data_IF_286162171776
#
_entry.id   IF_286162171776
#
_cell.length_a   1.000
_cell.length_b   1.000
_cell.length_c   1.000
_cell.angle_alpha   90.00
_cell.angle_beta   90.00
_cell.angle_gamma   90.00
#
_symmetry.space_group_name_H-M   'P 1'
#
loop_
_entity.id
_entity.type
_entity.pdbx_description
1 polymer ?
#
# COMPACT_ATOMS: atom_id res chain seq x y z
N UNK A 1 -23.18 6.56 -11.12
CA UNK A 1 -23.36 6.13 -9.88
C UNK A 1 -22.24 5.38 -9.46
N UNK A 2 -21.56 5.25 -8.20
CA UNK A 2 -20.59 4.81 -7.75
C UNK A 2 -20.48 3.32 -7.08
N UNK A 3 -20.27 2.79 -7.94
CA UNK A 3 -19.87 1.57 -7.38
C UNK A 3 -18.45 0.73 -7.00
N UNK A 4 -18.43 0.82 -6.09
CA UNK A 4 -17.14 -0.21 -5.11
C UNK A 4 -17.98 -1.21 -4.14
N UNK A 5 -18.02 -2.35 -4.74
CA UNK A 5 -18.50 -3.98 -3.95
C UNK A 5 -17.28 -4.63 -4.38
N UNK A 6 -16.08 -4.92 -3.40
CA UNK A 6 -15.24 -5.30 -3.61
C UNK A 6 -14.49 -4.95 -5.23
N UNK A 7 -13.02 -4.89 -4.94
CA UNK A 7 -11.86 -5.24 -6.02
C UNK A 7 -12.29 -6.64 -5.70
N UNK A 8 -12.46 -7.35 -6.46
CA UNK A 8 -12.08 -9.00 -5.99
C UNK A 8 -11.36 -9.31 -4.89
N UNK A 9 -11.66 -9.91 -3.57
CA UNK A 9 -10.98 -10.66 -2.69
C UNK A 9 -9.67 -11.72 -3.58
N UNK A 10 -9.77 -11.75 -4.33
CA UNK A 10 -9.18 -12.78 -5.33
C UNK A 10 -7.75 -11.53 -6.14
N UNK A 11 -8.11 -10.16 -6.19
CA UNK A 11 -7.28 -9.19 -6.92
C UNK A 11 -6.23 -9.14 -5.44
N UNK A 12 -7.07 -8.80 -4.48
CA UNK A 12 -6.40 -8.10 -3.26
C UNK A 12 -5.31 -9.35 -2.77
N UNK A 13 -5.79 -10.43 -2.84
CA UNK A 13 -5.09 -11.76 -2.32
C UNK A 13 -3.82 -11.93 -3.57
N UNK A 14 -4.30 -12.23 -4.80
CA UNK A 14 -2.77 -12.15 -5.65
C UNK A 14 -1.75 -10.85 -5.50
N UNK A 15 -2.48 -9.33 -5.40
CA UNK A 15 -1.74 -8.64 -5.14
C UNK A 15 -1.24 -8.32 -3.76
N UNK A 16 -1.26 -9.01 -2.96
CA UNK A 16 -0.95 -9.53 -1.56
C UNK A 16 0.88 -8.85 -1.01
N UNK A 17 1.22 -9.60 -1.80
CA UNK A 17 2.88 -9.36 -1.35
C UNK A 17 3.32 -8.12 -2.11
N UNK A 18 3.28 -7.74 -3.55
CA UNK A 18 3.12 -6.23 -3.87
C UNK A 18 2.91 -5.38 -3.12
N UNK A 19 1.69 -5.56 -2.80
CA UNK A 19 1.34 -4.51 -1.62
C UNK A 19 1.95 -3.94 -0.10
N UNK A 20 2.45 -5.52 0.08
CA UNK A 20 3.53 -5.28 1.66
C UNK A 20 4.17 -4.84 1.14
N UNK A 21 5.38 -4.99 0.09
CA UNK A 21 5.97 -4.42 -0.24
C UNK A 21 6.22 -3.17 -0.39
N UNK A 22 5.63 -2.79 -1.62
CA UNK A 22 5.50 -0.90 -1.81
C UNK A 22 5.37 -0.24 -0.09
N UNK A 23 3.98 -0.72 0.22
CA UNK A 23 3.73 -0.43 1.58
C UNK A 23 5.18 -0.33 2.60
N UNK A 24 5.76 -1.29 2.74
CA UNK A 24 7.13 -1.22 3.10
C UNK A 24 7.98 -0.40 2.85
N UNK A 25 8.06 -0.22 1.70
CA UNK A 25 9.03 0.68 0.98
C UNK A 25 8.82 2.27 1.38
N UNK A 26 7.45 2.35 1.12
CA UNK A 26 6.74 3.87 1.47
C UNK A 26 6.96 4.24 3.02
N UNK A 27 6.44 2.93 4.11
CA UNK A 27 6.93 3.92 5.43
C UNK A 27 8.32 3.46 6.18
N UNK A 28 8.95 2.80 5.72
CA UNK A 28 10.28 2.16 6.19
C UNK A 28 11.70 3.17 5.31
N UNK A 29 11.11 3.37 3.95
CA UNK A 29 12.33 3.71 3.33
C UNK A 29 12.41 4.99 3.09
N UNK A 30 10.73 5.85 3.14
CA UNK A 30 10.38 6.94 2.86
C UNK A 30 10.19 7.26 1.26
N UNK A 31 10.18 6.20 0.49
CA UNK A 31 10.48 6.09 -0.73
C UNK A 31 9.08 6.81 -1.45
N UNK A 32 9.25 7.10 -2.19
CA UNK A 32 7.69 8.45 -3.11
C UNK A 32 6.73 7.00 -3.84
N UNK A 33 6.05 7.13 -3.71
CA UNK A 33 4.68 6.29 -4.28
C UNK A 33 4.72 5.92 -5.92
N UNK A 34 5.52 6.83 -6.74
CA UNK A 34 6.01 6.48 -8.19
C UNK A 34 7.38 5.51 -8.04
N UNK A 35 8.60 5.63 -7.27
CA UNK A 35 9.29 4.50 -7.17
C UNK A 35 9.04 3.43 -6.31
N UNK A 36 8.46 3.23 -5.14
CA UNK A 36 7.76 2.22 -5.01
C UNK A 36 7.00 0.94 -5.71
N UNK A 37 6.06 2.48 -6.73
CA UNK A 37 5.12 1.21 -7.79
C UNK A 37 6.06 0.93 -8.51
N UNK A 38 7.32 1.41 -8.90
CA UNK A 38 8.46 1.10 -9.87
C UNK A 38 9.52 -0.12 -9.70
N UNK A 39 9.13 0.09 -8.27
CA UNK A 39 10.25 -1.17 -7.34
C UNK A 39 9.59 -2.66 -7.45
N UNK A 40 8.53 -3.04 -7.51
CA UNK A 40 7.51 -3.80 -7.64
C UNK A 40 6.44 -4.17 -8.79
N UNK A 41 7.12 -5.02 -9.40
CA UNK A 41 7.47 -5.30 -11.06
C UNK A 41 5.71 -6.24 -10.77
N UNK A 42 4.48 -5.87 -11.04
CA UNK A 42 3.71 -6.02 -10.92
C UNK A 42 3.10 -6.32 -12.49
N UNK A 43 2.24 -7.60 -12.86
CA UNK A 43 1.91 -8.01 -13.82
C UNK A 43 1.14 -6.93 -14.72
N UNK A 44 1.55 -6.87 -16.05
CA UNK A 44 1.02 -5.15 -16.83
C UNK A 44 -0.45 -4.97 -16.73
N UNK A 45 -0.94 -6.05 -16.79
CA UNK A 45 -2.81 -5.94 -16.63
C UNK A 45 -3.47 -5.49 -15.12
N UNK A 46 -2.39 -5.49 -14.25
CA UNK A 46 -2.72 -5.11 -12.74
C UNK A 46 -2.35 -3.98 -12.49
N UNK A 47 -1.52 -3.15 -13.25
CA UNK A 47 -0.84 -2.09 -12.69
C UNK A 47 -1.39 -1.14 -12.48
N UNK A 48 -2.69 -0.65 -12.88
CA UNK A 48 -3.02 0.34 -12.68
C UNK A 48 -4.20 0.13 -11.49
N UNK A 49 -5.15 -0.93 -10.91
CA UNK A 49 -5.62 -1.60 -10.48
C UNK A 49 -4.47 -1.75 -8.93
N UNK A 50 -3.21 -1.98 -9.00
CA UNK A 50 -2.16 -1.94 -7.77
C UNK A 50 -2.27 -0.39 -7.22
N UNK A 51 -1.58 0.55 -8.75
CA UNK A 51 -1.75 1.87 -7.58
C UNK A 51 -2.72 2.10 -6.70
N UNK A 52 -3.64 1.88 -7.19
CA UNK A 52 -5.44 2.67 -6.86
C UNK A 52 -5.57 1.68 -5.39
N UNK A 53 -5.08 0.55 -5.20
CA UNK A 53 -5.39 -0.28 -4.25
C UNK A 53 -3.95 0.09 -2.81
N UNK A 54 -2.57 0.28 -3.32
CA UNK A 54 -1.66 1.06 -2.73
C UNK A 54 -1.84 2.41 -1.94
N UNK A 55 -2.37 3.36 -2.56
CA UNK A 55 -2.91 4.78 -2.50
C UNK A 55 -4.07 3.87 -1.62
N UNK A 56 -4.91 3.10 -1.76
CA UNK A 56 -6.22 3.61 -1.02
C UNK A 56 -5.62 2.92 0.75
N UNK A 57 -4.63 1.82 0.53
CA UNK A 57 -3.96 1.18 1.96
C UNK A 57 -3.06 2.18 2.70
N UNK A 58 -2.35 2.86 1.80
CA UNK A 58 -1.55 3.90 2.36
C UNK A 58 -2.16 5.01 3.13
N UNK A 59 -3.48 5.55 2.46
CA UNK A 59 -4.78 6.26 3.30
C UNK A 59 -5.27 6.13 4.59
N UNK A 60 -5.48 4.31 4.39
CA UNK A 60 -6.47 3.68 5.65
C UNK A 60 -5.02 3.19 6.69
N UNK A 61 -4.08 3.45 6.00
CA UNK A 61 -2.88 2.94 7.53
C UNK A 61 -2.91 3.45 8.70
N UNK A 62 -2.91 2.68 9.19
CA UNK A 62 -2.98 3.26 10.75
C UNK A 62 -2.12 1.84 11.94
N UNK A 63 -1.56 2.18 13.12
CA UNK A 63 -1.25 1.31 14.10
C UNK A 63 -1.62 0.27 14.02
N UNK A 64 -3.22 0.11 13.89
CA UNK A 64 -3.92 -0.97 14.71
C UNK A 64 -3.75 -1.75 13.48
N UNK A 65 -3.70 -1.46 12.25
CA UNK A 65 -3.26 -2.98 11.16
C UNK A 65 -2.51 -2.69 10.43
N UNK A 66 -1.20 -2.41 10.56
CA UNK A 66 0.04 -2.10 10.36
C UNK A 66 0.80 -3.71 10.53
N UNK A 67 0.11 -4.11 11.65
CA UNK A 67 0.68 -5.77 11.79
C UNK A 67 0.44 -6.76 10.31
N UNK A 68 -0.70 -5.83 9.36
CA UNK A 68 -1.00 -6.84 8.34
C UNK A 68 0.72 -6.82 7.23
N UNK A 69 1.01 -5.74 7.32
CA UNK A 69 2.25 -5.32 6.39
C UNK A 69 3.50 -5.68 6.86
N UNK A 70 3.48 -6.32 8.50
CA UNK A 70 4.63 -6.59 8.61
C UNK A 70 5.35 -5.27 9.32
N UNK A 71 4.70 -4.11 9.69
CA UNK A 71 5.01 -2.64 10.29
C UNK A 71 5.42 -2.54 11.69
N UNK A 72 6.68 -2.09 11.86
CA UNK A 72 6.25 -1.48 13.76
C UNK A 72 5.79 -0.82 13.88
N UNK A 73 4.91 -0.70 14.13
CA UNK A 73 3.85 0.87 15.22
C UNK A 73 4.78 1.65 15.27
N UNK A 74 5.73 1.86 15.87
CA UNK A 74 6.66 3.11 16.29
C UNK A 74 7.13 3.75 14.76
N UNK A 75 7.18 3.17 13.68
CA UNK A 75 7.40 3.30 12.52
C UNK A 75 6.32 3.84 11.70
N UNK A 76 5.08 3.17 11.49
CA UNK A 76 4.07 3.88 11.24
C UNK A 76 3.48 5.06 12.11
N UNK A 77 3.40 4.97 13.06
CA UNK A 77 3.31 6.23 13.92
C UNK A 77 4.16 7.43 13.44
N UNK A 78 5.79 7.59 13.63
CA UNK A 78 6.20 8.31 12.98
C UNK A 78 6.06 9.12 11.33
N UNK A 79 5.86 7.79 10.49
CA UNK A 79 4.78 8.21 9.26
C UNK A 79 3.56 9.18 9.24
N UNK A 80 3.20 8.28 10.01
CA UNK A 80 1.17 9.24 10.15
C UNK A 80 1.69 10.59 10.32
N UNK A 81 3.17 10.81 11.72
CA UNK A 81 2.97 12.69 12.11
C UNK A 81 3.86 12.97 11.27
N UNK A 82 4.21 12.48 10.24
CA UNK A 82 5.17 13.40 9.46
C UNK A 82 4.11 13.53 8.15
N UNK A 83 2.77 13.41 8.16
CA UNK A 83 1.34 13.43 7.59
C UNK A 83 1.09 12.96 6.37
N UNK A 84 1.75 11.53 6.63
CA UNK A 84 1.82 10.34 5.25
C UNK A 84 2.28 10.77 4.17
N UNK A 85 3.55 10.85 4.20
CA UNK A 85 4.30 11.39 2.67
C UNK A 85 4.33 10.49 1.90
N UNK A 86 3.98 10.36 0.51
CA UNK A 86 3.73 9.10 -0.82
C UNK A 86 3.75 10.07 -1.80
#
# INVERSE_FOLDING_TARGET
MNELPGLDISVRLRLRFYLGDAIREVVLSGSRFDEAVKHVVVPDGDAAVFKRLLRSELQTLHVYNCARFRLPMDKVQAWIEKGRPQ
#
